data_IF_673739978642
#
_entry.id   IF_673739978642
#
_cell.length_a   1.000
_cell.length_b   1.000
_cell.length_c   1.000
_cell.angle_alpha   90.00
_cell.angle_beta   90.00
_cell.angle_gamma   90.00
#
_symmetry.space_group_name_H-M   'P 1'
#
loop_
_entity.id
_entity.type
_entity.pdbx_description
1 polymer ?
#
# COMPACT_ATOMS: atom_id res chain seq x y z
N UNK A 1 -21.93 16.75 -10.63
CA UNK A 1 -21.30 16.56 -9.30
C UNK A 1 -21.47 14.98 -8.87
N UNK A 2 -20.73 13.62 -9.47
CA UNK A 2 -21.44 12.48 -8.91
C UNK A 2 -20.91 12.64 -7.37
N UNK A 3 -21.70 12.42 -6.56
CA UNK A 3 -21.09 12.15 -4.37
C UNK A 3 -20.44 10.72 -5.18
N UNK A 4 -19.49 10.64 -3.56
CA UNK A 4 -18.57 9.07 -3.78
C UNK A 4 -19.59 8.13 -3.66
N UNK A 5 -19.47 7.25 -4.72
CA UNK A 5 -20.12 6.00 -5.24
C UNK A 5 -20.32 5.12 -3.50
N UNK A 6 -21.64 4.98 -3.31
CA UNK A 6 -22.29 4.12 -2.37
C UNK A 6 -21.50 2.98 -1.99
N UNK A 7 -21.35 2.38 -3.14
CA UNK A 7 -20.26 1.00 -3.21
C UNK A 7 -19.18 1.08 -2.56
N UNK A 8 -18.19 2.09 -2.65
CA UNK A 8 -16.81 2.23 -2.40
C UNK A 8 -16.90 2.75 -1.12
N UNK A 9 -18.12 3.57 -0.34
CA UNK A 9 -17.94 4.26 0.62
C UNK A 9 -18.35 3.37 1.71
N UNK A 10 -19.28 1.99 1.39
CA UNK A 10 -19.31 0.96 2.17
C UNK A 10 -17.98 0.13 1.87
N UNK A 11 -17.33 0.06 0.94
CA UNK A 11 -15.99 -1.11 1.57
C UNK A 11 -14.78 -0.55 1.88
N UNK A 12 -14.96 1.20 1.92
CA UNK A 12 -14.13 2.17 2.60
C UNK A 12 -13.96 1.87 3.90
N UNK A 13 -15.27 1.77 4.08
CA UNK A 13 -16.00 1.40 6.08
C UNK A 13 -15.27 -0.10 6.23
N UNK A 14 -15.80 -1.14 5.36
CA UNK A 14 -15.10 -2.54 5.63
C UNK A 14 -13.67 -2.51 6.00
N UNK A 15 -13.43 -1.74 5.04
CA UNK A 15 -11.45 -1.52 4.72
C UNK A 15 -10.86 -1.10 6.15
N UNK A 16 -12.05 -0.26 6.66
CA UNK A 16 -10.81 0.17 8.03
C UNK A 16 -11.27 -0.42 9.26
N UNK A 17 -12.29 -1.58 9.78
CA UNK A 17 -12.68 -2.85 10.57
C UNK A 17 -11.98 -3.96 9.86
N UNK A 18 -11.61 -3.64 8.96
CA UNK A 18 -10.81 -5.86 8.81
C UNK A 18 -9.56 -5.41 9.31
N UNK A 19 -8.61 -6.55 9.46
CA UNK A 19 -7.52 -7.04 10.75
C UNK A 19 -6.59 -7.70 9.49
N UNK A 20 -7.17 -8.03 8.59
CA UNK A 20 -6.71 -8.97 7.23
C UNK A 20 -6.89 -8.26 5.93
N UNK A 21 -6.43 -8.30 4.85
CA UNK A 21 -6.90 -8.36 3.22
C UNK A 21 -7.83 -9.60 3.43
N UNK A 22 -7.60 -10.59 3.59
CA UNK A 22 -8.37 -11.94 3.73
C UNK A 22 -9.57 -11.68 4.15
N UNK A 23 -9.86 -11.08 5.41
CA UNK A 23 -10.77 -10.63 6.22
C UNK A 23 -12.02 -9.71 5.73
N UNK A 24 -11.14 -8.83 5.23
CA UNK A 24 -11.51 -7.44 3.60
C UNK A 24 -12.49 -8.14 3.29
N UNK A 25 -11.54 -9.04 1.88
CA UNK A 25 -11.91 -9.41 0.66
C UNK A 25 -13.17 -10.53 1.34
N UNK A 26 -13.47 -11.37 2.14
CA UNK A 26 -14.35 -11.73 2.29
C UNK A 26 -15.69 -11.25 3.01
N UNK A 27 -15.76 -10.05 3.30
CA UNK A 27 -16.52 -9.55 4.09
C UNK A 27 -17.09 -8.64 2.71
N UNK A 28 -16.23 -8.07 1.52
CA UNK A 28 -16.52 -7.78 0.27
C UNK A 28 -17.55 -8.77 -0.29
N UNK A 29 -16.84 -10.52 -0.63
CA UNK A 29 -17.87 -10.94 -0.97
C UNK A 29 -19.20 -11.48 -0.60
N UNK A 30 -19.19 -11.45 1.00
CA UNK A 30 -20.47 -11.85 1.86
C UNK A 30 -21.27 -10.81 1.58
N UNK A 31 -21.10 -9.22 1.23
CA UNK A 31 -22.43 -8.60 1.07
C UNK A 31 -22.24 -8.15 -0.61
N UNK A 32 -21.76 -8.55 -1.60
CA UNK A 32 -22.10 -8.65 -2.67
C UNK A 32 -21.42 -7.70 -3.31
N UNK A 33 -20.53 -6.85 -2.97
CA UNK A 33 -19.60 -5.61 -3.50
C UNK A 33 -18.46 -6.26 -4.45
N UNK A 34 -17.89 -7.53 -4.28
CA UNK A 34 -16.88 -7.66 -5.22
C UNK A 34 -17.53 -7.58 -6.64
N UNK A 35 -18.88 -8.14 -6.37
CA UNK A 35 -19.07 -7.80 -8.19
C UNK A 35 -19.61 -6.17 -8.28
N UNK A 36 -19.71 -5.41 -7.85
CA UNK A 36 -20.22 -4.09 -7.84
C UNK A 36 -18.86 -3.18 -8.09
N UNK A 37 -18.09 -3.75 -7.44
CA UNK A 37 -16.55 -2.75 -7.68
C UNK A 37 -15.93 -3.04 -8.79
N UNK A 38 -15.63 -1.84 -9.41
CA UNK A 38 -14.53 -2.07 -11.01
C UNK A 38 -13.53 -2.22 -10.55
N UNK A 39 -12.55 -2.63 -11.31
CA UNK A 39 -10.53 -2.84 -11.37
C UNK A 39 -10.58 -1.33 -10.56
N UNK A 40 -11.02 -0.12 -10.88
CA UNK A 40 -9.90 1.14 -10.55
C UNK A 40 -10.21 0.88 -9.02
N UNK A 41 -11.97 1.02 -8.74
CA UNK A 41 -11.89 0.76 -7.35
C UNK A 41 -11.59 0.05 -6.70
N UNK A 42 -11.70 -1.37 -6.85
CA UNK A 42 -10.29 -2.35 -6.51
C UNK A 42 -8.75 -1.87 -6.14
N UNK A 43 -8.05 -1.30 -7.20
CA UNK A 43 -7.15 -0.34 -6.89
C UNK A 43 -6.98 0.41 -6.24
N UNK A 44 -7.83 1.26 -5.94
CA UNK A 44 -8.20 2.67 -4.97
C UNK A 44 -8.17 1.59 -3.70
N UNK A 45 -9.15 0.50 -2.75
CA UNK A 45 -8.93 -0.37 -2.03
C UNK A 45 -7.97 -0.95 -1.85
N UNK A 46 -6.81 -1.43 -2.78
CA UNK A 46 -5.64 -1.81 -2.22
C UNK A 46 -4.57 -0.62 -2.10
N UNK A 47 -4.99 0.35 -2.57
CA UNK A 47 -4.13 1.40 -2.22
C UNK A 47 -3.67 2.04 -1.11
N UNK A 48 -5.65 2.43 -0.01
CA UNK A 48 -6.24 2.78 0.52
C UNK A 48 -5.25 1.76 1.78
N UNK A 49 -5.37 0.34 1.80
CA UNK A 49 -5.11 -0.95 2.65
C UNK A 49 -3.40 -0.78 2.75
N UNK A 50 -2.71 -0.72 1.86
CA UNK A 50 -1.09 -0.50 1.49
C UNK A 50 -0.80 0.96 2.53
N UNK A 51 -1.84 1.92 2.19
CA UNK A 51 -1.61 3.28 3.07
C UNK A 51 -1.85 2.80 4.89
N UNK A 52 -2.84 2.26 5.11
CA UNK A 52 -3.05 1.91 6.38
C UNK A 52 -1.94 1.05 6.93
N UNK A 53 -1.38 -0.12 6.38
CA UNK A 53 -0.24 -0.52 6.86
C UNK A 53 0.75 -0.03 7.29
N UNK A 54 1.38 0.76 6.12
CA UNK A 54 2.48 1.32 6.04
C UNK A 54 2.70 2.65 7.49
N UNK A 55 1.24 3.63 7.79
CA UNK A 55 1.46 4.12 9.23
C UNK A 55 1.22 3.09 10.39
N UNK A 56 1.28 2.38 10.18
CA UNK A 56 0.71 1.30 11.66
C UNK A 56 2.69 1.02 11.70
N UNK A 57 3.55 1.28 11.12
CA UNK A 57 5.02 1.45 10.93
C UNK A 57 5.71 2.26 12.12
N UNK A 58 6.73 1.43 12.55
CA UNK A 58 7.46 2.43 13.51
C UNK A 58 8.38 2.78 12.36
N UNK A 59 9.32 3.65 12.80
CA UNK A 59 10.19 4.66 12.14
C UNK A 59 11.60 3.71 11.30
N UNK A 60 11.69 2.39 12.65
CA UNK A 60 12.91 1.82 12.19
C UNK A 60 12.42 0.59 11.07
N UNK A 61 11.20 -0.04 11.43
CA UNK A 61 10.55 -0.60 10.70
C UNK A 61 9.69 -0.06 8.98
N UNK A 62 9.74 1.23 8.94
CA UNK A 62 9.67 2.16 7.65
C UNK A 62 11.25 2.20 6.68
N UNK A 63 12.47 2.07 7.49
CA UNK A 63 13.22 2.20 7.04
C UNK A 63 13.86 0.75 6.84
N UNK A 64 13.65 0.09 7.23
CA UNK A 64 13.74 -1.93 7.10
C UNK A 64 13.38 -1.85 5.78
N UNK A 65 11.80 -1.79 5.42
CA UNK A 65 11.17 -1.64 4.74
C UNK A 65 11.61 -0.96 3.69
N UNK A 66 11.64 0.35 3.11
CA UNK A 66 12.63 1.02 2.21
C UNK A 66 14.23 0.52 1.77
N UNK A 67 14.67 -0.05 2.62
CA UNK A 67 16.07 -0.57 2.50
C UNK A 67 16.04 -1.80 1.68
N UNK A 68 15.00 -2.64 1.73
CA UNK A 68 14.53 -3.50 1.54
C UNK A 68 14.58 -3.80 -0.48
N UNK A 69 13.28 -2.52 -0.28
CA UNK A 69 12.56 -2.09 -1.82
C UNK A 69 14.13 -1.49 -2.57
N UNK A 70 14.92 -0.77 -1.69
CA UNK A 70 15.86 0.12 -2.31
C UNK A 70 17.43 -0.83 -2.84
N UNK A 71 17.22 -1.82 -2.59
CA UNK A 71 18.03 -3.72 -2.28
C UNK A 71 17.72 -3.82 -3.79
N UNK A 72 16.18 -4.01 -4.19
CA UNK A 72 15.64 -4.67 -5.35
C UNK A 72 15.19 -5.93 -5.57
N UNK A 73 14.12 -5.83 -4.02
CA UNK A 73 13.57 -6.48 -3.49
C UNK A 73 12.19 -6.27 -4.22
N UNK A 74 11.12 -7.68 -3.99
CA UNK A 74 10.29 -8.00 -4.85
C UNK A 74 9.30 -8.76 -4.04
N UNK A 75 7.76 -8.71 -4.42
CA UNK A 75 7.08 -9.56 -3.72
C UNK A 75 7.03 -10.76 -4.22
N UNK A 76 7.89 -11.56 -4.66
CA UNK A 76 8.60 -12.71 -4.74
C UNK A 76 8.97 -13.18 -3.35
N UNK A 77 10.17 -12.18 -3.15
CA UNK A 77 11.09 -11.93 -2.47
C UNK A 77 11.21 -11.62 -1.09
N UNK A 78 9.83 -10.83 -0.68
CA UNK A 78 9.51 -10.21 0.61
C UNK A 78 8.94 -11.26 1.45
N UNK A 79 9.34 -11.47 2.70
CA UNK A 79 8.84 -12.65 3.82
C UNK A 79 7.09 -12.84 3.82
N UNK A 80 6.43 -11.09 3.22
CA UNK A 80 4.96 -11.22 3.31
C UNK A 80 4.52 -11.32 2.02
N UNK A 81 5.62 -11.64 0.91
CA UNK A 81 4.83 -11.77 -0.10
C UNK A 81 4.20 -11.03 -0.99
N UNK A 82 2.93 -11.34 -1.42
CA UNK A 82 1.71 -10.19 -2.19
C UNK A 82 1.63 -9.28 -1.39
N UNK A 83 1.43 -9.44 0.49
CA UNK A 83 1.01 -8.48 1.52
C UNK A 83 2.33 -7.92 1.50
N UNK A 84 2.97 -7.83 1.37
CA UNK A 84 4.13 -6.42 1.43
C UNK A 84 3.72 -5.36 1.05
N UNK A 85 3.82 -4.20 1.81
CA UNK A 85 3.18 -2.48 1.67
C UNK A 85 4.57 -2.29 0.71
N UNK A 86 3.50 -1.75 -0.61
CA UNK A 86 4.00 -1.24 -1.67
C UNK A 86 4.94 -0.13 -1.30
N UNK A 87 5.98 -0.14 -2.63
CA UNK A 87 7.26 0.79 -2.04
C UNK A 87 6.45 2.40 -2.41
N UNK A 88 5.31 2.45 -3.07
CA UNK A 88 4.54 3.63 -3.38
C UNK A 88 4.05 4.24 -1.75
N UNK A 89 3.42 3.33 -0.88
CA UNK A 89 3.15 3.30 0.39
C UNK A 89 4.07 3.84 1.35
N UNK A 90 5.04 3.39 1.40
CA UNK A 90 6.30 3.47 1.99
C UNK A 90 7.09 4.92 1.98
N UNK A 91 7.15 5.04 0.68
CA UNK A 91 7.54 6.64 0.62
C UNK A 91 6.09 7.82 0.44
N UNK A 92 5.01 7.40 0.45
CA UNK A 92 4.22 8.51 1.26
C UNK A 92 3.75 8.95 2.76
N UNK A 93 4.37 7.34 3.13
CA UNK A 93 4.36 7.50 4.65
C UNK A 93 5.62 8.06 5.25
N UNK A 94 6.60 8.52 4.62
CA UNK A 94 7.80 8.93 4.50
C UNK A 94 7.73 10.27 4.66
N UNK A 95 6.90 10.30 3.70
CA UNK A 95 6.51 12.65 3.66
C UNK A 95 5.61 12.56 4.67
N UNK A 96 4.86 11.90 4.75
CA UNK A 96 3.72 12.24 6.03
C UNK A 96 4.04 12.51 7.13
N UNK A 97 5.29 11.45 7.53
CA UNK A 97 6.47 11.72 8.80
C UNK A 97 7.37 13.02 8.65
N UNK A 98 7.50 13.95 7.82
CA UNK A 98 7.71 15.04 7.47
C UNK A 98 9.58 14.66 7.02
N UNK A 99 9.50 13.53 6.84
CA UNK A 99 10.84 12.95 6.16
C UNK A 99 11.17 13.47 4.52
N UNK A 100 12.52 14.03 3.99
CA UNK A 100 13.02 14.98 2.92
C UNK A 100 12.36 13.70 1.50
N UNK A 101 11.28 13.98 1.12
CA UNK A 101 10.45 12.79 -0.13
C UNK A 101 11.09 13.55 -1.25
N UNK A 102 11.48 12.69 -2.52
CA UNK A 102 11.09 13.47 -4.12
C UNK A 102 10.82 12.03 -4.72
N UNK A 103 9.52 12.32 -5.14
CA UNK A 103 9.14 11.42 -6.67
C UNK A 103 10.05 11.92 -8.15
N UNK A 104 10.39 11.02 -8.33
CA UNK A 104 10.57 11.11 -10.31
C UNK A 104 9.71 10.38 -10.64
N UNK A 105 9.87 9.82 -11.95
CA UNK A 105 9.30 9.34 -12.72
C UNK A 105 7.99 7.58 -12.03
N UNK A 106 9.64 6.89 -12.06
CA UNK A 106 9.11 5.47 -11.40
C UNK A 106 10.01 5.58 -10.00
N UNK A 107 10.54 6.03 -9.41
CA UNK A 107 11.27 5.99 -8.55
C UNK A 107 11.17 7.52 -7.05
N UNK A 108 11.83 7.02 -6.59
CA UNK A 108 11.99 8.34 -5.26
C UNK A 108 12.93 8.50 -4.24
N UNK A 109 13.21 9.49 -4.18
CA UNK A 109 14.64 9.38 -2.76
C UNK A 109 14.08 9.66 -1.76
N UNK A 110 14.13 8.84 -0.60
CA UNK A 110 13.53 9.12 0.67
C UNK A 110 15.32 9.38 1.32
N UNK A 111 14.84 10.30 2.52
CA UNK A 111 16.09 10.52 3.84
C UNK A 111 15.46 11.12 4.75
N UNK A 112 15.55 9.68 5.40
CA UNK A 112 14.94 9.22 6.81
C UNK A 112 15.99 10.16 7.95
N UNK A 113 15.23 10.29 9.01
CA UNK A 113 16.39 10.99 10.26
C UNK A 113 17.18 10.07 10.29
N UNK A 114 18.65 10.33 10.90
CA UNK A 114 19.82 9.54 10.87
C UNK A 114 19.75 8.19 10.69
N UNK A 115 19.64 8.57 8.91
CA UNK A 115 19.86 7.39 8.29
C UNK A 115 20.38 7.95 6.48
N UNK A 116 21.10 7.15 6.32
CA UNK A 116 21.40 7.58 4.64
C UNK A 116 20.19 7.49 3.41
N UNK A 117 20.68 8.30 2.66
CA UNK A 117 19.57 8.84 1.48
C UNK A 117 19.02 7.06 0.78
N UNK A 118 18.24 6.74 1.04
CA UNK A 118 17.57 5.93 0.25
C UNK A 118 16.73 5.76 -0.66
N UNK A 119 17.07 5.09 -2.25
CA UNK A 119 16.87 5.04 -3.44
C UNK A 119 15.62 4.24 -4.17
N UNK A 120 14.83 4.42 -4.22
CA UNK A 120 13.65 3.27 -4.62
C UNK A 120 13.30 3.31 -6.01
N UNK A 121 13.73 2.42 -6.73
CA UNK A 121 13.19 2.28 -7.79
C UNK A 121 12.20 1.86 -8.82
N UNK A 122 11.68 1.22 -7.87
CA UNK A 122 10.25 0.41 -8.65
C UNK A 122 9.00 1.05 -8.04
N UNK A 123 8.68 2.12 -8.06
CA UNK A 123 6.85 2.80 -7.25
C UNK A 123 5.97 2.35 -7.55
N UNK A 124 5.86 2.04 -9.19
CA UNK A 124 4.38 1.54 -10.04
C UNK A 124 4.13 0.29 -9.74
N UNK A 125 5.21 -0.58 -9.43
CA UNK A 125 5.09 -2.09 -8.59
C UNK A 125 3.84 -2.33 -7.23
N UNK A 126 2.77 -3.19 -8.24
CA UNK A 126 2.00 -3.50 -7.55
C UNK A 126 2.02 -5.03 -7.44
N UNK A 127 1.29 -5.06 -5.82
CA UNK A 127 1.10 -6.54 -5.70
C UNK A 127 0.08 -7.22 -6.60
N UNK A 128 0.26 -8.24 -7.38
CA UNK A 128 -0.81 -9.21 -7.86
C UNK A 128 -1.67 -9.82 -6.89
N UNK A 129 -2.43 -10.33 -6.11
CA UNK A 129 -2.63 -11.14 -5.88
C UNK A 129 -2.82 -12.43 -6.30
N UNK A 130 -2.45 -13.78 -5.78
CA UNK A 130 -2.56 -14.95 -6.87
C UNK A 130 -3.86 -15.82 -7.04
N UNK A 131 -4.13 -15.98 -8.29
CA UNK A 131 -5.42 -16.09 -8.55
C UNK A 131 -6.00 -17.21 -7.62
N UNK A 132 -7.07 -17.21 -6.94
CA UNK A 132 -7.75 -18.26 -5.94
C UNK A 132 -8.42 -19.42 -7.09
#
# INVERSE_FOLDING_TARGET
MFGPDPFMREALSILSGAATWHEFRSSLVERGLDKRLDPDAMMLLITAWNMGQAQKLTDAALIEELDFWASGGSFKTHLNGWQAISPAALVEEAGRRGWFTKRMTSSAVVNPPDHSPIVIRSLDTIAVPPPT
#
